data_IF_361794383611
#
_entry.id   IF_361794383611
#
_cell.length_a   1.000
_cell.length_b   1.000
_cell.length_c   1.000
_cell.angle_alpha   90.00
_cell.angle_beta   90.00
_cell.angle_gamma   90.00
#
_symmetry.space_group_name_H-M   'P 1'
#
loop_
_entity.id
_entity.type
_entity.pdbx_description
1 polymer ?
#
# COMPACT_ATOMS: atom_id res chain seq x y z
N UNK A 1 12.55 -62.31 27.56
CA UNK A 1 13.04 -63.88 27.61
C UNK A 1 12.04 -64.82 26.40
N UNK A 2 12.82 -65.50 25.71
CA UNK A 2 11.88 -66.51 24.50
C UNK A 2 10.52 -66.62 24.70
N UNK A 3 10.66 -66.47 23.46
CA UNK A 3 10.21 -67.78 22.19
C UNK A 3 8.80 -68.70 22.24
N UNK A 4 8.18 -68.93 21.42
CA UNK A 4 7.84 -69.80 20.68
C UNK A 4 6.21 -69.87 20.62
N UNK A 5 6.08 -69.49 19.11
CA UNK A 5 5.31 -70.91 18.32
C UNK A 5 4.18 -71.91 19.41
N UNK A 6 2.86 -72.07 18.22
CA UNK A 6 2.35 -72.68 17.67
C UNK A 6 1.30 -72.93 16.79
N UNK A 7 0.58 -72.50 15.73
CA UNK A 7 -0.10 -73.29 14.40
C UNK A 7 -1.00 -74.33 15.04
N UNK A 8 -2.43 -74.19 14.16
CA UNK A 8 -3.33 -75.27 13.45
C UNK A 8 -4.73 -75.35 14.22
N UNK A 9 -5.55 -75.18 13.26
CA UNK A 9 -6.31 -76.16 12.64
C UNK A 9 -7.94 -75.39 13.19
N UNK A 10 -8.86 -74.72 12.07
CA UNK A 10 -9.92 -74.54 11.91
C UNK A 10 -10.91 -76.03 12.20
N UNK A 11 -12.34 -75.67 12.43
CA UNK A 11 -13.49 -75.41 11.41
C UNK A 11 -14.53 -75.18 12.46
N UNK A 12 -15.45 -74.17 11.77
CA UNK A 12 -16.86 -73.87 12.21
C UNK A 12 -17.74 -73.94 13.18
N UNK A 13 -18.48 -72.63 12.96
CA UNK A 13 -19.85 -72.72 13.80
C UNK A 13 -20.58 -71.34 13.20
N UNK A 14 -21.76 -70.95 12.63
CA UNK A 14 -22.02 -70.03 12.02
C UNK A 14 -23.23 -68.89 12.96
N UNK A 15 -23.05 -68.07 12.69
CA UNK A 15 -23.68 -66.44 12.72
C UNK A 15 -23.79 -65.56 12.08
N UNK A 16 -23.34 -65.02 10.78
CA UNK A 16 -23.24 -63.77 10.17
C UNK A 16 -24.52 -63.09 10.05
N UNK A 17 -24.74 -61.96 10.71
CA UNK A 17 -25.06 -60.70 10.29
C UNK A 17 -25.59 -60.76 9.21
N UNK A 18 -26.61 -60.17 8.48
CA UNK A 18 -26.82 -59.75 7.25
C UNK A 18 -26.82 -57.58 7.75
N UNK A 19 -25.90 -57.31 6.99
CA UNK A 19 -25.55 -55.96 6.56
C UNK A 19 -26.12 -56.04 5.12
N UNK A 20 -27.57 -54.86 5.15
CA UNK A 20 -28.08 -54.66 3.77
C UNK A 20 -27.41 -53.75 3.43
N UNK A 21 -26.53 -53.66 2.13
CA UNK A 21 -25.75 -52.50 1.37
C UNK A 21 -26.70 -51.84 0.55
N UNK A 22 -27.11 -50.42 1.10
CA UNK A 22 -27.78 -49.15 0.77
C UNK A 22 -27.14 -48.79 -0.55
N UNK A 23 -27.03 -48.76 -1.63
CA UNK A 23 -26.53 -48.37 -2.46
C UNK A 23 -27.32 -46.48 -3.07
N UNK A 24 -26.49 -45.47 -2.48
CA UNK A 24 -26.38 -44.27 -2.21
C UNK A 24 -25.49 -44.18 -3.63
N UNK A 25 -26.88 -43.61 -4.70
CA UNK A 25 -26.02 -42.94 -5.99
C UNK A 25 -25.71 -41.37 -6.05
N UNK A 26 -24.42 -40.76 -5.58
CA UNK A 26 -23.79 -39.86 -5.75
C UNK A 26 -24.10 -38.85 -6.92
N UNK A 27 -25.20 -38.23 -6.78
CA UNK A 27 -25.27 -36.92 -7.48
C UNK A 27 -23.82 -36.40 -7.30
N UNK A 28 -23.15 -36.21 -8.15
CA UNK A 28 -22.37 -35.26 -8.30
C UNK A 28 -22.76 -33.46 -8.90
N UNK A 29 -23.39 -32.75 -7.71
CA UNK A 29 -23.52 -31.57 -7.80
C UNK A 29 -22.72 -30.77 -7.81
N UNK A 30 -21.72 -30.28 -8.65
CA UNK A 30 -20.56 -29.79 -9.01
C UNK A 30 -21.18 -28.22 -8.42
N UNK A 31 -20.99 -27.99 -7.45
CA UNK A 31 -21.44 -26.31 -7.11
C UNK A 31 -19.47 -25.84 -7.68
N UNK A 32 -19.67 -25.18 -8.48
CA UNK A 32 -19.21 -24.21 -9.54
C UNK A 32 -19.06 -22.95 -8.15
N UNK A 33 -18.02 -22.90 -7.62
CA UNK A 33 -17.79 -22.06 -6.89
C UNK A 33 -17.44 -20.92 -8.38
N UNK A 34 -18.63 -20.07 -8.31
CA UNK A 34 -18.42 -18.57 -8.79
C UNK A 34 -17.05 -17.95 -8.14
N UNK A 35 -15.90 -17.90 -8.58
CA UNK A 35 -15.14 -16.98 -8.72
C UNK A 35 -15.78 -15.70 -8.88
N UNK A 36 -15.96 -14.28 -8.11
CA UNK A 36 -16.40 -13.45 -8.20
C UNK A 36 -14.50 -12.67 -9.59
N UNK A 37 -15.08 -13.05 -10.23
CA UNK A 37 -14.20 -12.06 -11.70
C UNK A 37 -14.79 -10.55 -11.54
N UNK A 38 -13.29 -9.92 -10.57
CA UNK A 38 -13.34 -8.93 -10.37
C UNK A 38 -13.33 -8.42 -12.32
N UNK A 39 -14.16 -6.83 -11.67
CA UNK A 39 -14.54 -5.90 -13.03
C UNK A 39 -13.16 -6.47 -13.56
N UNK A 40 -13.05 -6.41 -15.44
CA UNK A 40 -11.95 -6.80 -16.27
C UNK A 40 -11.59 -5.68 -16.41
N UNK A 41 -10.46 -5.19 -15.44
CA UNK A 41 -10.32 -3.60 -16.28
C UNK A 41 -9.67 -2.71 -15.60
N UNK A 42 -10.04 -2.28 -14.08
CA UNK A 42 -9.14 -2.19 -13.14
C UNK A 42 -7.79 -2.69 -12.32
N UNK A 43 -6.79 -1.98 -12.98
CA UNK A 43 -5.35 -2.27 -12.07
C UNK A 43 -5.94 -2.88 -10.64
N UNK A 44 -4.89 -3.63 -10.20
CA UNK A 44 -5.08 -3.75 -8.48
C UNK A 44 -4.52 -2.08 -7.80
N UNK A 45 -4.46 -2.15 -6.49
CA UNK A 45 -3.42 -1.43 -5.70
C UNK A 45 -2.46 -1.42 -5.95
N UNK A 46 -1.17 -0.39 -6.39
CA UNK A 46 0.33 -0.36 -6.21
C UNK A 46 0.18 -0.61 -5.21
N UNK A 47 1.24 -2.04 -4.51
CA UNK A 47 1.71 -2.18 -3.11
C UNK A 47 3.11 -2.51 -3.38
N UNK A 48 3.81 -1.88 -3.18
CA UNK A 48 5.39 -1.79 -3.54
C UNK A 48 6.44 -2.14 -2.46
N UNK A 49 7.31 -3.17 -2.82
CA UNK A 49 8.18 -3.45 -1.99
C UNK A 49 9.63 -2.63 -2.43
N UNK A 50 10.11 -1.66 -1.35
CA UNK A 50 11.26 -0.81 -2.17
C UNK A 50 11.98 -1.74 -0.94
N UNK A 51 12.68 -2.54 -1.89
CA UNK A 51 13.87 -3.11 -1.53
C UNK A 51 14.24 -3.64 -3.39
N UNK A 52 15.30 -4.36 -2.55
CA UNK A 52 16.53 -5.09 -3.82
C UNK A 52 15.64 -7.08 -3.96
N UNK A 53 15.49 -7.58 -5.01
CA UNK A 53 14.79 -8.98 -5.23
C UNK A 53 15.58 -9.47 -6.41
N UNK A 54 15.96 -10.46 -6.25
CA UNK A 54 16.85 -11.09 -7.50
C UNK A 54 16.41 -12.68 -8.08
N UNK A 55 15.86 -13.16 -6.69
CA UNK A 55 15.86 -14.80 -6.51
C UNK A 55 14.03 -14.99 -6.79
N UNK A 56 13.74 -16.04 -6.76
CA UNK A 56 12.43 -16.38 -7.00
C UNK A 56 11.18 -16.83 -5.62
N UNK A 57 12.89 -17.06 -4.72
CA UNK A 57 12.23 -17.39 -3.75
C UNK A 57 11.51 -16.18 -2.45
N UNK A 58 12.64 -15.04 -2.95
CA UNK A 58 12.57 -14.26 -2.39
C UNK A 58 10.97 -13.38 -2.82
N UNK A 59 10.95 -13.19 -4.38
CA UNK A 59 10.26 -12.59 -4.97
C UNK A 59 8.24 -13.72 -4.81
N UNK A 60 8.29 -14.37 -4.59
CA UNK A 60 7.36 -15.16 -4.25
C UNK A 60 7.09 -14.95 -2.86
N UNK A 61 7.95 -14.64 -2.01
CA UNK A 61 7.25 -14.65 -0.54
C UNK A 61 6.88 -12.62 -0.63
N UNK A 62 6.59 -12.12 -1.51
CA UNK A 62 6.98 -10.94 -1.48
C UNK A 62 5.11 -11.14 -2.46
N UNK A 63 5.05 -12.09 -3.53
CA UNK A 63 3.61 -11.95 -3.91
C UNK A 63 2.45 -12.38 -3.10
N UNK A 64 3.14 -13.42 -2.55
CA UNK A 64 2.26 -14.29 -1.45
C UNK A 64 1.99 -13.17 -0.39
N UNK A 65 2.65 -11.92 0.01
CA UNK A 65 2.75 -10.88 0.83
C UNK A 65 1.48 -9.85 -0.03
N UNK A 66 1.15 -10.11 -1.06
CA UNK A 66 0.25 -9.07 -1.65
C UNK A 66 0.67 -7.88 -2.40
N UNK A 67 2.21 -8.12 -2.26
CA UNK A 67 3.00 -6.95 -2.72
C UNK A 67 3.38 -7.30 -4.61
N UNK A 68 2.86 -6.24 -4.98
CA UNK A 68 2.80 -6.06 -7.31
C UNK A 68 3.68 -5.31 -8.06
N UNK A 69 4.58 -4.66 -6.96
CA UNK A 69 5.72 -3.93 -7.31
C UNK A 69 6.54 -4.48 -6.24
N UNK A 70 8.23 -4.22 -6.98
CA UNK A 70 9.66 -4.26 -6.70
C UNK A 70 10.20 -3.21 -6.99
N UNK A 71 10.43 -2.13 -6.15
CA UNK A 71 11.66 -1.32 -6.62
C UNK A 71 13.11 -1.18 -6.86
N UNK A 72 13.48 -2.31 -6.78
CA UNK A 72 15.00 -3.12 -7.55
C UNK A 72 14.59 -4.17 -7.96
N UNK A 73 14.64 -4.58 -9.15
CA UNK A 73 15.15 -5.57 -9.92
C UNK A 73 15.99 -5.31 -11.29
N UNK A 74 16.52 -6.76 -11.45
CA UNK A 74 17.98 -6.81 -12.40
C UNK A 74 17.18 -7.17 -13.36
N UNK A 75 17.40 -7.11 -14.63
CA UNK A 75 17.10 -7.37 -15.89
C UNK A 75 17.12 -8.62 -15.96
N UNK A 76 17.64 -10.09 -15.25
CA UNK A 76 17.76 -11.03 -15.32
C UNK A 76 16.39 -11.87 -14.16
N UNK A 77 16.15 -11.00 -13.21
CA UNK A 77 14.72 -11.61 -12.67
C UNK A 77 13.72 -10.84 -13.34
N UNK A 78 13.61 -10.55 -14.13
CA UNK A 78 12.19 -10.03 -15.01
C UNK A 78 11.17 -11.11 -15.31
N UNK A 79 11.42 -11.83 -15.93
CA UNK A 79 10.83 -13.26 -16.02
C UNK A 79 10.33 -13.93 -14.99
N UNK A 80 10.84 -14.04 -13.77
CA UNK A 80 10.11 -14.29 -12.02
C UNK A 80 9.53 -13.76 -11.79
N UNK A 81 9.91 -11.96 -12.02
CA UNK A 81 8.74 -11.03 -11.85
C UNK A 81 7.17 -11.29 -12.55
N UNK A 82 7.31 -11.26 -14.02
CA UNK A 82 5.68 -11.84 -14.72
C UNK A 82 5.53 -13.06 -14.41
N UNK A 83 6.01 -13.95 -14.11
CA UNK A 83 5.40 -15.39 -13.82
C UNK A 83 4.70 -15.33 -12.36
N UNK A 84 5.22 -14.52 -11.27
CA UNK A 84 4.98 -13.92 -10.19
C UNK A 84 3.60 -12.73 -10.60
N UNK A 85 3.39 -12.13 -11.38
CA UNK A 85 2.74 -11.01 -11.14
C UNK A 85 2.84 -9.66 -10.79
N UNK A 86 4.43 -9.95 -10.43
CA UNK A 86 5.29 -8.65 -9.88
C UNK A 86 5.38 -7.43 -10.84
N UNK A 87 5.50 -6.07 -11.12
CA UNK A 87 6.02 -5.39 -11.95
C UNK A 87 7.33 -4.58 -11.28
N UNK A 88 8.22 -4.39 -11.92
CA UNK A 88 9.72 -4.20 -11.33
C UNK A 88 9.89 -2.53 -11.62
N UNK A 89 10.51 -1.44 -10.55
CA UNK A 89 11.35 -0.73 -11.02
C UNK A 89 12.61 -1.33 -11.13
N UNK A 90 13.30 -1.01 -12.59
CA UNK A 90 14.56 -2.16 -13.12
C UNK A 90 15.92 -0.93 -12.56
N UNK A 91 16.76 -2.40 -11.75
CA UNK A 91 17.87 -1.76 -11.36
C UNK A 91 19.12 -2.31 -12.54
N UNK A 92 20.08 -1.03 -12.45
CA UNK A 92 21.21 -1.35 -12.89
C UNK A 92 22.73 -1.08 -12.90
N UNK A 93 23.57 -1.00 -12.40
CA UNK A 93 24.16 -0.85 -12.16
C UNK A 93 25.12 -0.05 -13.04
N UNK A 94 25.61 1.27 -12.53
CA UNK A 94 26.01 2.41 -13.58
C UNK A 94 25.10 3.26 -13.92
N UNK A 95 23.89 3.07 -13.35
CA UNK A 95 22.96 4.22 -13.97
C UNK A 95 22.70 5.08 -12.32
N UNK A 96 22.78 4.82 -11.83
CA UNK A 96 22.88 5.60 -10.21
C UNK A 96 24.25 4.79 -9.77
N UNK A 97 24.61 6.54 -8.88
CA UNK A 97 25.80 5.74 -8.08
C UNK A 97 26.34 4.97 -6.73
N UNK A 98 26.92 4.33 -6.98
CA UNK A 98 27.00 3.04 -6.13
C UNK A 98 26.65 3.77 -4.55
N UNK A 99 27.65 5.17 -4.14
CA UNK A 99 27.42 5.89 -3.02
C UNK A 99 26.17 6.16 -2.92
N UNK A 100 25.21 5.76 -1.88
CA UNK A 100 23.66 6.56 -1.99
C UNK A 100 24.09 8.21 -1.96
N UNK A 101 24.61 8.85 -1.00
CA UNK A 101 24.48 10.28 -0.95
C UNK A 101 25.45 10.89 -2.68
N UNK A 102 26.06 10.06 -3.00
CA UNK A 102 26.82 10.91 -4.34
C UNK A 102 25.75 11.69 -5.29
N UNK A 103 25.95 12.79 -5.49
CA UNK A 103 25.17 13.45 -6.59
C UNK A 103 25.29 12.73 -7.84
N UNK A 104 23.26 12.55 -8.49
CA UNK A 104 23.51 12.19 -9.52
C UNK A 104 23.80 12.77 -11.25
N UNK A 105 24.72 11.70 -11.90
CA UNK A 105 25.40 12.03 -13.07
C UNK A 105 24.65 11.83 -14.24
N UNK A 106 24.41 12.47 -15.12
CA UNK A 106 23.51 12.05 -16.68
C UNK A 106 24.38 11.17 -17.43
N UNK A 107 25.45 12.28 -17.35
CA UNK A 107 26.71 11.76 -18.55
C UNK A 107 27.01 10.25 -18.61
N UNK A 108 27.27 9.47 -16.74
CA UNK A 108 27.58 8.38 -16.92
C UNK A 108 26.47 7.24 -16.93
N UNK A 109 25.44 7.85 -16.46
CA UNK A 109 23.63 7.09 -16.41
C UNK A 109 23.27 6.74 -17.94
N UNK A 110 23.44 8.13 -19.03
CA UNK A 110 23.56 7.66 -20.43
C UNK A 110 24.10 6.93 -21.22
N UNK A 111 25.33 6.56 -20.65
CA UNK A 111 25.89 5.65 -21.28
C UNK A 111 25.39 4.09 -20.99
N UNK A 112 24.99 3.52 -19.97
CA UNK A 112 23.92 2.64 -19.77
C UNK A 112 22.55 2.61 -20.07
N UNK A 113 21.74 3.59 -20.09
CA UNK A 113 20.37 3.55 -19.77
C UNK A 113 19.33 3.43 -21.34
N UNK A 114 19.95 3.60 -21.96
CA UNK A 114 19.51 3.40 -23.52
C UNK A 114 19.54 2.12 -24.14
N UNK A 115 20.94 1.17 -23.75
CA UNK A 115 21.04 -0.06 -23.91
C UNK A 115 20.38 -0.35 -23.04
N UNK A 116 20.41 -0.83 -21.79
CA UNK A 116 19.19 -1.49 -20.88
C UNK A 116 17.65 -1.18 -21.49
N UNK A 117 17.03 0.19 -21.63
CA UNK A 117 15.91 0.41 -22.36
C UNK A 117 15.38 -0.52 -23.55
N UNK A 118 16.00 -0.68 -24.49
CA UNK A 118 16.41 -1.00 -25.31
C UNK A 118 16.09 -3.08 -25.53
N UNK A 119 16.50 -3.27 -24.23
CA UNK A 119 16.72 -4.84 -23.89
C UNK A 119 15.54 -5.28 -22.88
N UNK A 120 15.12 -4.27 -22.27
CA UNK A 120 14.04 -4.63 -21.56
C UNK A 120 12.55 -4.41 -21.62
N UNK A 121 12.42 -2.76 -22.15
CA UNK A 121 11.16 -2.26 -22.14
C UNK A 121 10.04 -3.18 -22.55
N UNK A 122 10.38 -3.90 -23.70
CA UNK A 122 9.06 -4.58 -24.36
C UNK A 122 8.87 -5.59 -23.55
N UNK A 123 9.31 -6.08 -22.32
CA UNK A 123 9.14 -6.85 -21.01
C UNK A 123 7.93 -6.69 -20.17
N UNK A 124 6.69 -7.54 -20.35
CA UNK A 124 5.69 -6.96 -19.10
C UNK A 124 6.20 -6.76 -17.60
N UNK A 125 6.75 -7.02 -17.17
CA UNK A 125 6.93 -7.06 -15.64
C UNK A 125 7.56 -5.36 -15.79
N UNK A 126 8.62 -4.74 -16.44
CA UNK A 126 8.81 -3.67 -16.78
C UNK A 126 8.27 -2.23 -16.18
N UNK A 127 7.84 -1.83 -15.06
CA UNK A 127 7.00 -0.21 -14.69
C UNK A 127 7.78 0.94 -14.74
N UNK A 128 9.16 0.91 -14.65
CA UNK A 128 9.79 1.69 -14.71
C UNK A 128 11.23 1.64 -14.29
N UNK A 129 12.03 2.72 -14.27
CA UNK A 129 13.97 2.12 -14.55
C UNK A 129 14.17 3.49 -13.10
N UNK A 130 15.33 2.71 -11.96
CA UNK A 130 15.89 3.75 -10.83
C UNK A 130 16.78 4.70 -11.57
N UNK A 131 16.19 5.98 -11.29
CA UNK A 131 17.87 6.70 -11.12
C UNK A 131 18.03 7.30 -10.08
N UNK A 132 17.26 7.52 -8.91
CA UNK A 132 17.88 8.52 -7.77
C UNK A 132 17.08 8.17 -6.66
N UNK A 133 17.70 7.87 -5.77
CA UNK A 133 16.73 8.14 -3.69
C UNK A 133 16.91 9.44 -3.48
N UNK A 134 16.08 10.25 -3.02
CA UNK A 134 16.27 11.21 -1.97
C UNK A 134 17.01 12.29 -2.45
N UNK A 135 16.90 12.65 -3.85
CA UNK A 135 18.21 14.21 -4.42
C UNK A 135 18.02 15.29 -3.78
N UNK A 136 18.74 16.34 -3.42
CA UNK A 136 18.32 17.73 -3.11
C UNK A 136 18.36 18.38 -4.78
N UNK A 137 17.62 19.70 -4.22
CA UNK A 137 17.55 20.50 -5.54
C UNK A 137 18.05 20.61 -6.75
N UNK A 138 19.09 20.53 -6.19
CA UNK A 138 20.47 21.22 -6.70
C UNK A 138 20.44 20.42 -8.31
N UNK A 139 20.47 18.97 -7.80
CA UNK A 139 20.11 17.74 -8.91
C UNK A 139 19.30 17.61 -9.83
N UNK A 140 17.70 18.26 -9.52
CA UNK A 140 17.24 17.98 -10.57
C UNK A 140 17.39 18.73 -12.17
N UNK A 141 17.92 19.32 -12.06
CA UNK A 141 18.55 19.78 -13.92
C UNK A 141 19.36 18.58 -14.46
N UNK A 142 19.93 17.90 -13.11
CA UNK A 142 20.90 16.59 -13.95
C UNK A 142 19.81 15.86 -13.63
N UNK A 143 19.41 15.04 -13.34
CA UNK A 143 18.05 14.27 -13.05
C UNK A 143 17.35 14.34 -14.23
N UNK A 144 16.68 15.50 -14.63
CA UNK A 144 15.89 15.57 -15.87
C UNK A 144 16.45 15.39 -17.07
N UNK A 145 17.95 15.30 -17.42
CA UNK A 145 18.50 14.84 -18.97
C UNK A 145 18.34 12.79 -18.83
N UNK A 146 18.31 12.31 -18.04
CA UNK A 146 17.98 10.99 -17.92
C UNK A 146 16.79 10.63 -17.63
N UNK A 147 15.71 11.31 -16.87
CA UNK A 147 14.41 10.94 -17.01
C UNK A 147 13.79 11.73 -18.60
N UNK A 148 14.45 12.20 -19.41
CA UNK A 148 14.10 13.20 -20.95
C UNK A 148 14.13 10.98 -21.86
N UNK A 149 15.36 11.01 -21.41
CA UNK A 149 16.14 9.66 -22.22
C UNK A 149 14.79 8.35 -22.11
N UNK A 150 14.66 7.98 -20.82
CA UNK A 150 13.29 7.30 -20.55
C UNK A 150 12.05 8.30 -21.10
N UNK A 151 11.49 8.99 -21.26
CA UNK A 151 10.54 9.31 -21.79
C UNK A 151 10.65 9.13 -23.48
N UNK A 152 11.68 9.57 -23.63
CA UNK A 152 11.91 9.49 -25.51
C UNK A 152 11.42 7.62 -26.14
N UNK A 153 12.64 7.11 -25.08
CA UNK A 153 12.63 5.61 -25.31
C UNK A 153 11.70 4.55 -24.74
N UNK A 154 11.09 4.89 -23.60
CA UNK A 154 10.42 3.85 -22.73
C UNK A 154 8.89 4.80 -22.38
N UNK A 155 8.50 4.88 -23.47
CA UNK A 155 7.21 5.86 -23.31
C UNK A 155 6.23 5.33 -22.17
N UNK A 156 5.64 5.65 -21.74
CA UNK A 156 4.77 4.89 -20.48
C UNK A 156 5.79 4.28 -19.40
N UNK A 157 6.91 4.20 -19.60
CA UNK A 157 7.68 4.01 -18.04
C UNK A 157 7.64 4.91 -17.14
N UNK A 158 8.18 4.71 -15.88
CA UNK A 158 8.38 5.67 -14.73
C UNK A 158 10.02 5.78 -15.06
N UNK A 159 10.25 6.89 -14.92
CA UNK A 159 11.83 7.31 -14.49
C UNK A 159 11.76 7.63 -12.90
N UNK A 160 11.84 6.76 -12.26
CA UNK A 160 11.61 6.31 -10.80
C UNK A 160 12.98 7.08 -9.93
N UNK A 161 12.52 8.31 -9.19
CA UNK A 161 12.97 8.99 -8.21
C UNK A 161 12.24 9.04 -6.98
N UNK A 162 12.84 8.66 -6.32
CA UNK A 162 12.52 9.08 -4.93
C UNK A 162 12.61 10.37 -3.96
N UNK A 163 11.94 11.37 -3.56
CA UNK A 163 12.10 12.34 -2.91
C UNK A 163 12.02 12.10 -1.53
N UNK A 164 12.88 12.76 -0.60
CA UNK A 164 12.86 12.96 1.03
C UNK A 164 11.91 13.34 1.42
N UNK A 165 11.80 12.80 3.06
CA UNK A 165 10.15 13.66 3.57
C UNK A 165 10.84 14.95 3.96
N UNK A 166 9.78 16.02 4.09
CA UNK A 166 9.86 16.97 4.57
C UNK A 166 8.23 17.75 4.64
N UNK A 167 8.35 19.05 5.04
CA UNK A 167 7.56 19.93 5.87
C UNK A 167 7.92 21.03 6.23
N UNK A 168 6.89 22.04 6.21
CA UNK A 168 6.58 23.06 6.48
C UNK A 168 7.35 24.58 5.54
N UNK A 169 7.94 25.80 5.65
CA UNK A 169 8.28 26.76 4.92
C UNK A 169 9.37 26.35 3.57
N UNK A 170 9.00 26.38 2.58
CA UNK A 170 9.72 26.19 1.47
C UNK A 170 9.88 24.58 0.77
N UNK A 171 9.15 23.69 1.70
CA UNK A 171 8.59 22.22 1.14
C UNK A 171 7.67 22.10 -0.32
N UNK A 172 7.07 22.92 0.29
CA UNK A 172 6.16 23.29 -1.09
C UNK A 172 7.18 23.64 -2.71
N UNK A 173 7.64 24.39 -2.55
CA UNK A 173 9.08 25.07 -3.54
C UNK A 173 9.54 23.77 -4.20
N UNK A 174 10.12 23.21 -3.01
CA UNK A 174 10.93 21.44 -3.70
C UNK A 174 10.22 21.09 -4.43
N UNK A 175 8.73 20.55 -3.77
CA UNK A 175 7.90 19.89 -4.66
C UNK A 175 7.91 20.42 -5.95
N UNK A 176 6.97 21.59 -6.22
CA UNK A 176 7.07 22.17 -7.41
C UNK A 176 8.51 22.56 -8.47
N UNK A 177 9.39 22.43 -7.70
CA UNK A 177 10.66 22.98 -8.69
C UNK A 177 11.05 21.06 -9.42
N UNK A 178 10.77 20.45 -8.61
CA UNK A 178 10.64 18.95 -8.80
C UNK A 178 10.10 18.63 -10.38
N UNK A 179 8.53 18.94 -9.92
CA UNK A 179 7.97 18.49 -10.90
C UNK A 179 7.92 19.39 -12.24
N UNK A 180 8.02 20.41 -12.36
CA UNK A 180 8.67 21.26 -13.20
C UNK A 180 9.73 21.21 -14.20
N UNK A 181 10.40 20.42 -13.00
CA UNK A 181 12.03 20.17 -13.99
C UNK A 181 12.00 18.77 -14.58
N UNK A 182 11.34 18.00 -14.13
CA UNK A 182 11.78 16.27 -14.10
C UNK A 182 10.33 15.45 -14.43
N UNK A 183 9.55 16.36 -14.41
CA UNK A 183 7.84 15.86 -15.00
C UNK A 183 7.48 14.65 -15.13
N UNK A 184 7.45 14.14 -13.11
CA UNK A 184 7.25 12.62 -13.18
C UNK A 184 5.36 12.42 -13.66
N UNK A 185 5.64 10.85 -13.55
CA UNK A 185 4.67 11.05 -13.81
C UNK A 185 3.77 10.20 -11.93
N UNK A 186 3.96 10.43 -11.02
CA UNK A 186 4.02 9.96 -10.06
C UNK A 186 5.40 10.32 -9.16
N UNK A 187 4.19 11.47 -7.82
CA UNK A 187 5.30 11.64 -6.83
C UNK A 187 5.34 10.33 -5.65
N UNK A 188 7.01 10.02 -5.62
CA UNK A 188 6.86 8.92 -4.69
C UNK A 188 8.38 9.69 -3.90
N UNK A 189 7.88 9.49 -1.89
CA UNK A 189 8.58 9.97 -1.47
C UNK A 189 8.67 9.13 -0.15
N UNK A 190 8.86 8.87 0.65
CA UNK A 190 9.33 8.70 2.29
C UNK A 190 8.89 9.32 3.29
N UNK A 191 8.33 8.88 4.41
CA UNK A 191 8.39 9.20 5.69
C UNK A 191 8.01 8.12 6.82
N UNK A 192 8.85 7.87 7.25
CA UNK A 192 8.78 6.89 8.46
C UNK A 192 8.52 7.95 10.24
N UNK A 193 7.17 7.24 10.69
CA UNK A 193 7.09 8.16 11.80
C UNK A 193 7.11 7.39 13.22
N UNK A 194 7.36 6.36 13.19
CA UNK A 194 7.36 5.60 13.87
C UNK A 194 8.65 5.63 14.70
N UNK A 195 8.20 6.49 15.97
CA UNK A 195 9.29 6.68 17.24
C UNK A 195 9.88 5.22 17.78
N UNK A 196 11.42 5.57 18.69
CA UNK A 196 11.80 4.26 18.82
C UNK A 196 10.67 3.98 20.45
N UNK A 197 10.09 4.63 21.23
CA UNK A 197 8.75 4.53 22.17
C UNK A 197 7.87 3.95 21.28
N UNK A 198 7.42 3.68 20.37
CA UNK A 198 6.59 3.63 19.33
C UNK A 198 5.24 4.38 19.33
N UNK A 199 5.62 5.54 19.34
CA UNK A 199 5.08 6.72 19.68
C UNK A 199 4.79 6.83 17.67
N UNK A 200 3.93 7.89 17.42
CA UNK A 200 3.46 8.12 15.80
C UNK A 200 3.84 9.64 15.94
N UNK A 201 4.90 9.62 14.93
CA UNK A 201 5.24 11.62 14.60
C UNK A 201 3.95 12.15 13.85
N UNK A 202 3.73 13.13 14.08
CA UNK A 202 2.95 14.54 14.04
C UNK A 202 3.49 14.35 12.39
N UNK A 203 4.70 14.62 12.22
CA UNK A 203 5.29 15.07 10.83
C UNK A 203 5.07 14.40 9.61
N UNK A 204 4.38 13.10 9.85
CA UNK A 204 3.74 12.32 9.29
C UNK A 204 2.51 12.74 8.07
N UNK A 205 1.85 13.42 9.11
CA UNK A 205 0.40 14.02 9.00
C UNK A 205 1.24 15.57 8.03
N UNK A 206 1.90 16.35 8.67
CA UNK A 206 2.19 17.48 7.97
C UNK A 206 2.75 17.47 6.75
N UNK A 207 4.00 16.43 6.37
CA UNK A 207 4.57 16.21 4.68
C UNK A 207 3.11 15.56 4.27
N UNK A 208 2.71 14.98 4.06
CA UNK A 208 1.75 14.15 3.62
C UNK A 208 0.80 15.01 3.03
N UNK A 209 0.08 16.08 3.82
CA UNK A 209 -0.46 16.93 3.54
C UNK A 209 -0.23 17.85 2.25
N UNK A 210 1.48 18.42 2.46
CA UNK A 210 2.25 19.15 1.37
C UNK A 210 2.20 18.46 0.24
N UNK A 211 2.68 17.10 0.29
CA UNK A 211 2.19 15.92 -1.15
C UNK A 211 1.10 15.87 -1.80
N UNK A 212 0.08 15.62 -1.07
CA UNK A 212 -1.18 15.72 -1.46
C UNK A 212 -1.27 16.59 -2.42
N UNK A 213 -1.45 17.82 -1.62
CA UNK A 213 -1.49 19.54 -2.49
C UNK A 213 -0.75 19.67 -3.43
N UNK A 214 1.16 19.24 -3.40
CA UNK A 214 1.15 19.06 -4.71
C UNK A 214 0.76 18.30 -6.17
N UNK A 215 0.46 17.20 -5.37
CA UNK A 215 -0.19 15.85 -6.10
C UNK A 215 -1.59 16.79 -6.82
N UNK A 216 -2.50 17.32 -6.00
CA UNK A 216 -3.66 18.50 -6.62
C UNK A 216 -3.38 19.37 -7.73
N UNK A 217 -2.53 20.26 -7.02
CA UNK A 217 -2.09 21.17 -7.39
C UNK A 217 -1.43 20.94 -9.28
N UNK A 218 -0.34 19.88 -9.40
CA UNK A 218 -0.13 19.31 -9.97
C UNK A 218 -0.86 18.12 -11.55
N UNK A 219 -2.26 17.47 -10.45
CA UNK A 219 -2.50 16.72 -10.91
C UNK A 219 -1.80 15.31 -11.69
N UNK A 220 -1.28 15.17 -10.33
CA UNK A 220 -0.54 13.96 -9.99
C UNK A 220 -0.71 13.27 -8.93
N UNK A 221 -0.76 11.69 -9.15
CA UNK A 221 -0.94 10.59 -7.95
C UNK A 221 0.03 10.48 -7.33
N UNK A 222 -0.01 10.53 -6.05
CA UNK A 222 1.46 10.50 -4.89
C UNK A 222 1.58 8.93 -4.30
N UNK A 223 2.83 8.45 -4.09
CA UNK A 223 2.78 7.25 -3.43
C UNK A 223 3.14 7.76 -1.76
N UNK A 224 3.23 7.37 -1.04
CA UNK A 224 3.99 6.73 0.37
C UNK A 224 4.71 5.85 0.70
N UNK A 225 6.15 5.74 1.14
CA UNK A 225 6.90 4.65 1.10
C UNK A 225 6.92 4.75 2.84
N UNK A 226 6.69 3.63 3.85
CA UNK A 226 6.75 4.39 4.84
C UNK A 226 7.01 2.63 5.61
N UNK A 227 7.23 3.27 6.70
CA UNK A 227 8.40 2.16 8.24
C UNK A 227 7.80 0.46 7.73
N UNK A 228 8.27 -0.49 7.29
CA UNK A 228 7.91 -1.80 7.71
C UNK A 228 9.00 -2.65 8.68
N UNK A 229 10.32 -1.96 8.20
CA UNK A 229 11.88 -2.71 8.89
C UNK A 229 12.19 -1.42 10.00
N UNK A 230 12.56 -1.42 11.51
CA UNK A 230 13.19 -0.47 12.54
C UNK A 230 14.58 -0.55 11.59
N UNK A 231 15.32 0.57 11.60
CA UNK A 231 16.79 1.00 11.42
C UNK A 231 17.01 1.99 12.06
N UNK A 232 18.25 2.42 12.40
CA UNK A 232 18.74 3.37 13.25
C UNK A 232 18.16 3.75 14.76
N UNK A 233 17.33 5.12 14.46
CA UNK A 233 16.63 5.66 15.72
C UNK A 233 14.75 5.39 15.69
N UNK A 234 14.50 4.46 14.50
CA UNK A 234 12.98 3.97 13.87
C UNK A 234 13.02 2.79 15.24
N UNK A 235 11.94 3.54 15.46
CA UNK A 235 11.26 1.85 16.24
C UNK A 235 10.16 1.05 14.99
N UNK A 236 10.45 -0.15 15.84
CA UNK A 236 9.69 -1.20 15.64
C UNK A 236 7.93 -1.18 15.55
N UNK A 237 7.26 -1.82 13.97
CA UNK A 237 6.45 -1.30 13.58
C UNK A 237 5.48 -2.96 14.33
N UNK A 238 4.24 -2.01 14.44
CA UNK A 238 3.19 -2.96 15.79
C UNK A 238 2.71 -3.30 14.23
N UNK A 239 1.41 -3.92 14.34
CA UNK A 239 0.27 -4.05 13.56
C UNK A 239 -0.31 -2.93 13.56
N UNK A 240 -0.81 -2.25 14.60
CA UNK A 240 -1.81 -0.79 14.82
C UNK A 240 -0.95 -0.15 14.31
N UNK A 241 0.47 0.23 14.10
CA UNK A 241 1.47 1.12 13.28
C UNK A 241 1.30 0.78 11.62
N UNK A 242 1.52 -0.37 11.20
CA UNK A 242 1.02 -0.70 10.00
C UNK A 242 -0.38 -0.12 9.35
N UNK A 243 -0.95 -0.37 10.40
CA UNK A 243 -2.13 0.18 9.69
C UNK A 243 -2.67 1.45 9.52
N UNK A 244 -2.16 2.45 10.51
CA UNK A 244 -2.68 3.81 10.90
C UNK A 244 -1.44 4.68 9.80
N UNK A 245 -0.17 3.71 9.22
CA UNK A 245 0.77 4.28 8.46
C UNK A 245 0.04 3.92 7.25
N UNK A 246 -0.36 3.19 6.56
CA UNK A 246 -1.07 2.98 5.18
C UNK A 246 -2.54 3.42 5.39
N UNK A 247 -3.71 3.16 6.30
CA UNK A 247 -4.76 4.02 6.35
C UNK A 247 -4.89 5.64 6.45
N UNK A 248 -3.42 6.11 7.16
CA UNK A 248 -3.29 6.93 7.36
C UNK A 248 -2.68 7.91 5.62
N UNK A 249 -2.05 7.70 5.25
CA UNK A 249 -1.71 7.85 3.52
C UNK A 249 -3.13 7.32 2.91
N UNK A 250 -3.95 6.49 2.95
CA UNK A 250 -5.46 6.02 2.26
C UNK A 250 -6.27 7.53 2.08
N UNK A 251 -6.32 7.79 3.31
CA UNK A 251 -7.52 9.16 4.01
C UNK A 251 -6.79 10.70 3.56
N UNK A 252 -5.54 11.08 2.57
CA UNK A 252 -4.93 11.52 1.94
C UNK A 252 -5.60 11.56 0.59
N UNK A 253 -5.30 10.00 0.07
CA UNK A 253 -5.61 9.83 -1.51
C UNK A 253 -4.45 9.36 -1.77
N UNK A 254 -3.51 8.60 -1.48
CA UNK A 254 -2.45 8.17 -2.03
C UNK A 254 -2.93 7.21 -2.54
N UNK A 255 -1.99 7.03 -4.29
CA UNK A 255 -2.69 6.20 -5.64
C UNK A 255 -1.33 5.06 -5.37
N UNK A 256 -0.70 4.63 -4.37
CA UNK A 256 0.84 3.76 -3.91
C UNK A 256 1.14 3.82 -2.90
N UNK A 257 0.99 2.12 -1.92
CA UNK A 257 1.39 2.14 -0.90
C UNK A 257 2.67 1.56 -0.73
N UNK A 258 4.05 1.92 -0.53
CA UNK A 258 5.13 1.17 -0.59
C UNK A 258 6.10 1.11 0.72
N UNK A 259 6.38 0.12 1.07
CA UNK A 259 7.12 -0.36 2.15
C UNK A 259 8.70 -0.46 2.43
N UNK A 260 9.16 0.17 3.03
CA UNK A 260 10.69 0.44 3.42
C UNK A 260 11.13 0.16 4.50
N UNK A 261 11.44 -1.74 5.48
CA UNK A 261 11.86 -2.23 3.95
C UNK A 261 11.22 -3.96 4.00
N UNK A 262 11.58 -4.88 3.22
CA UNK A 262 10.95 -5.66 3.11
C UNK A 262 11.75 -6.83 3.88
N UNK A 263 13.14 -6.76 3.88
CA UNK A 263 14.12 -7.80 3.98
C UNK A 263 14.86 -7.06 4.80
N UNK A 264 15.20 -7.80 6.20
CA UNK A 264 16.19 -6.94 7.31
C UNK A 264 17.49 -7.35 7.25
N UNK A 265 17.91 -6.81 5.82
CA UNK A 265 19.14 -7.01 5.34
C UNK A 265 19.87 -6.01 4.18
N UNK A 266 20.60 -5.32 4.67
CA UNK A 266 21.30 -4.23 3.66
C UNK A 266 20.81 -4.18 2.51
N UNK A 267 21.12 -3.32 1.60
CA UNK A 267 20.73 -3.63 0.01
C UNK A 267 22.01 -3.68 -0.90
N UNK A 268 22.22 -5.10 -1.17
CA UNK A 268 23.75 -5.30 -1.69
C UNK A 268 23.78 -4.53 -3.21
N UNK A 269 22.62 -3.62 -3.00
CA UNK A 269 22.82 -2.54 -4.64
C UNK A 269 23.34 -1.21 -4.55
N UNK A 270 23.29 -0.89 -3.05
CA UNK A 270 24.49 -0.05 -2.59
C UNK A 270 24.77 0.25 -1.55
N UNK A 271 26.14 0.92 -1.67
CA UNK A 271 27.62 1.18 -0.63
C UNK A 271 26.59 2.75 0.22
N UNK A 272 26.53 1.62 1.66
CA UNK A 272 25.68 2.26 2.13
C UNK A 272 25.76 1.43 4.41
N UNK A 273 27.47 0.78 4.31
CA UNK A 273 27.24 0.03 5.27
C UNK A 273 27.02 0.79 6.49
N UNK A 274 26.80 2.02 6.34
CA UNK A 274 26.40 2.61 7.69
C UNK A 274 24.56 1.87 8.03
N UNK A 275 23.62 2.03 6.93
CA UNK A 275 22.21 1.38 6.38
C UNK A 275 21.83 0.25 7.56
N UNK A 276 22.93 -0.60 7.57
CA UNK A 276 22.72 -1.89 8.00
C UNK A 276 22.00 -2.59 8.72
N UNK A 277 21.41 -1.56 9.78
CA UNK A 277 20.90 -2.62 11.39
C UNK A 277 19.64 -2.72 11.00
N UNK A 278 19.00 -3.43 10.21
CA UNK A 278 17.60 -3.48 9.97
C UNK A 278 17.18 -4.63 10.67
N UNK A 279 15.66 -4.25 11.13
CA UNK A 279 15.16 -5.08 12.58
C UNK A 279 14.15 -5.69 12.24
N UNK A 280 13.15 -6.69 11.84
CA UNK A 280 11.93 -7.31 12.40
C UNK A 280 10.78 -6.77 11.21
N UNK A 281 12.28 -6.57 9.38
CA UNK A 281 11.10 -6.35 8.63
C UNK A 281 10.13 -7.73 8.52
N UNK A 282 9.24 -7.76 7.38
CA UNK A 282 8.61 -8.96 6.61
C UNK A 282 9.47 -10.57 6.25
N UNK A 283 10.80 -10.01 5.85
CA UNK A 283 11.48 -11.46 5.99
C UNK A 283 12.32 -10.88 6.72
N UNK A 284 13.39 -11.53 7.96
CA UNK A 284 14.27 -11.50 8.36
C UNK A 284 15.87 -11.90 7.61
N UNK A 285 16.79 -11.06 8.21
CA UNK A 285 18.02 -11.24 7.70
C UNK A 285 18.31 -13.10 7.03
N UNK A 286 17.60 -13.74 7.29
CA UNK A 286 17.76 -15.39 7.14
C UNK A 286 16.88 -15.19 5.37
N UNK A 287 15.88 -14.70 5.28
CA UNK A 287 14.78 -14.37 4.49
C UNK A 287 13.68 -15.41 5.00
N UNK A 288 13.40 -15.72 6.50
CA UNK A 288 12.43 -16.35 6.81
C UNK A 288 11.13 -14.93 7.36
N UNK A 289 10.22 -15.68 6.84
CA UNK A 289 8.58 -14.88 7.78
C UNK A 289 8.76 -14.59 8.78
N UNK A 290 8.35 -13.12 9.21
CA UNK A 290 8.30 -12.65 10.46
C UNK A 290 6.82 -12.56 10.97
N UNK A 291 6.86 -11.98 12.40
CA UNK A 291 4.88 -11.41 12.16
C UNK A 291 4.94 -10.31 11.75
N UNK A 292 5.52 -9.21 10.95
CA UNK A 292 5.61 -8.42 10.38
C UNK A 292 5.07 -8.89 8.70
N UNK A 293 5.45 -9.66 8.35
CA UNK A 293 4.51 -10.62 7.08
C UNK A 293 3.55 -10.77 6.76
N UNK A 294 2.93 -11.45 8.39
CA UNK A 294 1.67 -11.71 8.25
C UNK A 294 0.97 -10.72 8.31
N UNK A 295 1.49 -9.06 9.19
CA UNK A 295 0.57 -8.37 9.71
C UNK A 295 0.45 -7.61 8.39
N UNK A 296 1.52 -7.52 7.16
CA UNK A 296 0.91 -6.71 5.86
C UNK A 296 0.66 -7.53 5.20
N UNK A 297 0.69 -9.14 5.23
CA UNK A 297 -0.10 -9.86 4.63
C UNK A 297 -1.92 -9.50 4.33
N UNK A 298 -2.14 -9.47 5.69
CA UNK A 298 -3.64 -9.53 6.54
C UNK A 298 -4.00 -8.03 5.71
N UNK A 299 -3.46 -6.69 5.86
CA UNK A 299 -3.42 -5.84 5.29
C UNK A 299 -3.61 -5.42 3.75
N UNK A 300 -2.38 -5.88 3.12
CA UNK A 300 -2.75 -5.83 1.72
C UNK A 300 -3.82 -6.53 1.56
N UNK A 301 -4.22 -7.69 1.79
CA UNK A 301 -5.60 -7.81 1.15
C UNK A 301 -6.84 -7.30 0.71
N UNK A 302 -6.83 -6.51 2.49
CA UNK A 302 -7.25 -5.44 2.57
C UNK A 302 -7.41 -4.60 1.47
N UNK A 303 -6.42 -4.29 1.31
CA UNK A 303 -6.06 -2.45 0.73
C UNK A 303 -6.48 -3.27 -0.98
N UNK A 304 -6.14 -4.28 -1.27
CA UNK A 304 -6.71 -5.21 -2.97
C UNK A 304 -7.63 -4.91 -2.81
N UNK A 305 -8.59 -5.60 -2.00
CA UNK A 305 -10.13 -5.77 -1.71
C UNK A 305 -11.33 -4.26 -2.00
N UNK A 306 -10.67 -3.44 -1.54
CA UNK A 306 -10.70 -1.51 -1.38
C UNK A 306 -10.39 -0.63 -2.80
N UNK A 307 -9.41 -1.95 -3.58
CA UNK A 307 -8.38 -0.82 -4.47
C UNK A 307 -9.21 -0.59 -5.88
N UNK A 308 -9.96 -1.21 -6.15
CA UNK A 308 -10.81 -0.71 -7.39
C UNK A 308 -11.77 0.46 -7.48
N UNK A 309 -11.92 0.82 -6.21
CA UNK A 309 -12.77 1.81 -5.65
C UNK A 309 -11.79 3.16 -5.06
N UNK A 310 -10.77 2.45 -4.04
CA UNK A 310 -9.80 4.03 -3.90
C UNK A 310 -9.36 4.38 -5.38
N UNK A 311 -8.76 3.83 -6.22
CA UNK A 311 -7.96 4.40 -7.24
C UNK A 311 -9.07 5.32 -8.15
N UNK A 312 -10.22 4.94 -8.04
CA UNK A 312 -11.44 5.98 -9.08
C UNK A 312 -11.57 7.43 -8.07
N UNK A 313 -11.17 7.05 -6.43
CA UNK A 313 -11.64 8.79 -5.52
C UNK A 313 -10.54 9.60 -5.73
N UNK A 314 -11.29 11.34 -5.91
CA UNK A 314 -10.51 11.87 -6.17
C UNK A 314 -10.67 12.68 -4.76
N UNK A 315 -9.34 13.17 -3.87
CA UNK A 315 -9.36 13.61 -2.44
C UNK A 315 -9.90 14.99 -2.36
N UNK A 316 -10.95 15.80 -1.89
CA UNK A 316 -11.38 16.90 -1.95
C UNK A 316 -11.18 17.56 -1.01
N UNK A 317 -10.55 16.87 0.48
CA UNK A 317 -10.32 17.31 1.49
C UNK A 317 -10.27 16.40 2.23
N UNK A 318 -9.01 16.55 3.62
CA UNK A 318 -8.57 16.10 4.74
C UNK A 318 -8.70 17.17 5.67
N UNK A 319 -9.01 16.43 6.88
CA UNK A 319 -9.59 17.11 8.15
C UNK A 319 -9.01 16.31 9.36
N UNK A 320 -8.88 16.80 10.86
CA UNK A 320 -8.26 16.15 12.09
C UNK A 320 -9.42 16.49 12.73
N UNK A 321 -10.00 15.42 13.88
CA UNK A 321 -10.69 15.35 15.08
C UNK A 321 -9.55 15.28 16.08
N UNK A 322 -10.08 16.29 16.88
CA UNK A 322 -9.01 16.23 18.23
C UNK A 322 -7.79 17.17 17.82
N UNK A 323 -6.51 16.63 18.03
CA UNK A 323 -5.12 16.97 18.06
C UNK A 323 -5.18 17.39 16.56
N UNK A 324 -5.17 18.70 15.51
CA UNK A 324 -4.65 19.03 14.62
C UNK A 324 -3.17 19.24 13.98
N UNK A 325 -2.30 18.42 13.54
CA UNK A 325 -0.98 18.58 12.88
C UNK A 325 -0.90 19.85 12.31
N UNK A 326 0.43 20.68 12.18
CA UNK A 326 0.75 20.87 11.25
C UNK A 326 0.64 21.21 10.12
N UNK A 327 0.37 21.72 9.01
CA UNK A 327 0.00 21.82 7.57
C UNK A 327 -1.72 21.37 7.58
N UNK A 328 -1.86 21.03 8.50
CA UNK A 328 -3.37 20.37 8.40
C UNK A 328 -4.62 21.42 8.65
N UNK A 329 -5.47 20.85 8.47
CA UNK A 329 -6.96 21.56 9.47
C UNK A 329 -7.89 20.95 10.02
N UNK A 330 -8.52 21.13 10.79
CA UNK A 330 -9.69 20.57 11.89
C UNK A 330 -11.60 20.58 10.58
N UNK A 331 -12.58 20.42 11.85
CA UNK A 331 -13.39 20.62 10.96
C UNK A 331 -13.69 21.71 10.53
N UNK A 332 -13.96 21.82 9.48
CA UNK A 332 -14.68 23.28 8.63
C UNK A 332 -15.95 23.52 8.44
N UNK A 333 -16.33 24.19 7.62
CA UNK A 333 -18.16 24.35 7.07
C UNK A 333 -18.46 23.89 6.38
N UNK A 334 -17.31 23.48 5.15
CA UNK A 334 -16.93 22.46 3.68
C UNK A 334 -16.58 20.86 3.96
N UNK A 335 -16.94 20.43 5.21
CA UNK A 335 -16.35 18.77 5.66
C UNK A 335 -17.84 17.86 5.87
N UNK A 336 -17.78 17.18 5.37
CA UNK A 336 -18.99 16.10 5.06
C UNK A 336 -19.24 15.65 6.47
N UNK A 337 -18.38 15.33 7.24
CA UNK A 337 -18.51 14.98 9.08
C UNK A 337 -18.38 16.20 9.78
N UNK A 338 -19.17 17.08 10.65
CA UNK A 338 -18.73 17.67 11.22
C UNK A 338 -18.48 17.14 12.56
N UNK A 339 -18.42 15.99 13.17
CA UNK A 339 -17.69 15.27 14.64
C UNK A 339 -18.07 13.37 14.59
N UNK A 340 -17.76 13.63 15.44
CA UNK A 340 -18.03 11.88 16.08
C UNK A 340 -18.64 11.86 17.42
N UNK A 341 -19.84 11.03 17.92
CA UNK A 341 -20.06 10.96 18.93
C UNK A 341 -19.29 10.72 19.66
N UNK A 342 -18.21 9.49 19.41
CA UNK A 342 -17.51 8.60 20.68
C UNK A 342 -15.67 8.75 19.72
N UNK A 343 -14.91 9.12 20.47
CA UNK A 343 -13.54 9.48 20.35
C UNK A 343 -13.46 10.81 20.01
N UNK A 344 -11.45 11.48 19.94
CA UNK A 344 -11.31 12.72 19.55
C UNK A 344 -10.25 12.82 19.20
N UNK A 345 -9.17 11.14 18.35
CA UNK A 345 -8.55 10.76 17.58
C UNK A 345 -8.01 10.44 16.07
N UNK A 346 -9.04 11.28 15.29
CA UNK A 346 -9.44 10.55 13.42
C UNK A 346 -8.90 11.82 12.94
N UNK A 347 -8.56 11.26 11.82
CA UNK A 347 -8.31 11.47 10.48
C UNK A 347 -9.11 11.34 9.56
N UNK A 348 -9.73 12.26 8.77
CA UNK A 348 -10.93 11.91 7.88
C UNK A 348 -10.44 12.72 6.57
N UNK A 349 -10.82 12.34 5.23
CA UNK A 349 -10.72 12.22 3.79
C UNK A 349 -12.44 12.35 3.28
N UNK A 350 -12.71 13.40 3.11
CA UNK A 350 -13.81 13.51 1.91
C UNK A 350 -13.45 13.35 0.56
N UNK A 351 -14.39 12.41 -0.55
CA UNK A 351 -13.71 12.70 -1.64
C UNK A 351 -14.80 12.17 -2.84
N UNK A 352 -14.67 12.43 -3.62
CA UNK A 352 -15.61 12.27 -4.64
C UNK A 352 -14.65 11.35 -5.43
N UNK A 353 -16.07 10.17 -6.42
CA UNK A 353 -15.54 9.48 -6.92
C UNK A 353 -16.25 9.50 -8.64
N UNK A 354 -15.28 9.12 -9.44
CA UNK A 354 -15.87 9.17 -11.04
C UNK A 354 -16.92 9.46 -11.51
N UNK A 355 -18.24 8.19 -10.86
CA UNK A 355 -19.53 8.60 -11.06
C UNK A 355 -20.33 9.42 -10.35
N UNK A 356 -19.29 10.72 -9.70
CA UNK A 356 -19.82 12.24 -8.75
C UNK A 356 -20.42 11.48 -7.23
N UNK A 357 -20.35 10.43 -6.86
CA UNK A 357 -20.74 9.96 -5.46
C UNK A 357 -19.48 10.31 -4.09
N UNK A 358 -20.62 10.81 -3.43
CA UNK A 358 -19.48 11.30 -2.09
C UNK A 358 -19.15 9.95 -1.51
N UNK A 359 -18.06 9.87 -0.51
CA UNK A 359 -17.38 8.89 0.17
C UNK A 359 -16.43 9.49 1.12
N UNK A 360 -16.37 9.14 2.51
CA UNK A 360 -15.79 9.52 3.42
C UNK A 360 -14.89 8.34 3.76
N UNK A 361 -13.37 9.07 3.95
CA UNK A 361 -12.61 7.62 4.60
C UNK A 361 -12.48 8.11 6.85
N UNK A 362 -13.04 7.15 7.43
CA UNK A 362 -12.26 7.51 8.88
C UNK A 362 -10.93 7.02 9.42
N UNK A 363 -9.86 7.48 9.44
CA UNK A 363 -9.22 6.66 10.75
C UNK A 363 -8.90 7.13 11.73
N UNK A 364 -8.94 5.45 12.55
CA UNK A 364 -8.41 6.46 13.83
C UNK A 364 -7.13 6.43 14.15
N UNK A 365 -6.62 7.25 14.82
CA UNK A 365 -4.92 7.61 15.00
C UNK A 365 -4.89 7.08 16.18
N UNK A 366 -5.49 6.51 17.22
CA UNK A 366 -4.86 5.62 18.22
C UNK A 366 -3.99 4.35 17.59
N UNK A 367 -3.21 4.31 18.39
CA UNK A 367 -2.56 2.82 18.10
C UNK A 367 -2.84 1.87 19.52
N UNK A 368 -3.67 1.90 20.19
CA UNK A 368 -3.70 1.63 21.46
C UNK A 368 -5.16 1.13 21.97
N UNK A 369 -6.16 1.98 21.31
CA UNK A 369 -7.97 1.72 21.39
C UNK A 369 -8.28 1.92 20.24
N UNK A 370 -9.81 0.89 20.35
CA UNK A 370 -10.46 0.80 19.53
C UNK A 370 -11.55 1.90 19.85
N UNK A 371 -12.42 2.31 19.04
CA UNK A 371 -13.64 3.18 19.22
C UNK A 371 -14.33 2.85 18.19
N UNK A 372 -16.14 2.95 19.08
CA UNK A 372 -17.13 3.12 18.54
C UNK A 372 -17.13 3.75 16.97
N UNK A 373 -17.64 3.75 16.11
CA UNK A 373 -17.61 4.68 14.85
C UNK A 373 -18.94 4.98 14.53
N UNK A 374 -19.34 6.30 14.85
CA UNK A 374 -20.99 6.81 14.78
C UNK A 374 -20.63 8.45 14.50
N UNK A 375 -21.04 8.64 12.97
CA UNK A 375 -20.12 10.17 12.39
C UNK A 375 -21.16 10.91 12.27
N UNK A 376 -21.25 12.04 12.78
CA UNK A 376 -22.21 12.92 12.58
C UNK A 376 -21.71 13.48 11.31
N UNK A 377 -22.94 13.46 10.46
CA UNK A 377 -23.01 13.83 9.10
C UNK A 377 -23.57 15.69 8.77
N UNK A 378 -22.94 16.23 8.46
CA UNK A 378 -23.82 17.80 8.14
C UNK A 378 -24.95 17.63 7.81
N UNK A 379 -25.24 17.27 6.17
CA UNK A 379 -25.98 16.51 6.14
C UNK A 379 -26.91 15.47 6.53
N UNK A 380 -28.35 15.59 6.48
CA UNK A 380 -29.09 14.26 6.44
C UNK A 380 -28.84 13.23 6.12
N UNK A 381 -28.73 12.13 6.15
CA UNK A 381 -28.17 10.76 5.69
C UNK A 381 -29.13 9.78 5.67
N UNK A 382 -29.79 9.53 4.14
CA UNK A 382 -30.84 8.40 4.72
C UNK A 382 -30.06 7.18 4.63
N UNK A 383 -28.85 6.66 4.21
CA UNK A 383 -28.62 5.44 4.28
C UNK A 383 -26.98 5.61 4.46
N UNK A 384 -26.16 5.26 5.17
CA UNK A 384 -24.68 4.82 5.30
C UNK A 384 -24.24 3.71 5.33
N UNK A 385 -23.20 3.11 3.91
CA UNK A 385 -23.12 1.93 3.54
C UNK A 385 -21.08 2.22 4.02
N UNK A 386 -20.63 0.98 4.04
CA UNK A 386 -19.38 1.25 4.36
C UNK A 386 -18.55 -0.20 3.38
N UNK A 387 -17.42 0.40 2.26
CA UNK A 387 -17.26 -0.57 1.44
C UNK A 387 -16.20 -1.91 2.76
N UNK A 388 -16.33 -3.07 2.75
CA UNK A 388 -15.99 -4.22 3.21
C UNK A 388 -14.52 -4.31 2.74
N UNK A 389 -13.30 -4.02 3.83
CA UNK A 389 -11.98 -4.40 3.31
C UNK A 389 -11.96 -6.07 3.16
N UNK A 390 -12.37 -6.85 3.45
CA UNK A 390 -13.00 -8.41 3.76
C UNK A 390 -12.95 -8.89 2.69
N UNK A 391 -13.91 -8.16 1.70
CA UNK A 391 -15.20 -8.70 0.37
C UNK A 391 -14.94 -7.74 -0.59
N UNK A 392 -14.76 -6.73 -0.31
CA UNK A 392 -14.57 -5.63 -1.46
C UNK A 392 -16.11 -5.52 -2.00
N UNK A 393 -17.25 -5.75 -1.08
CA UNK A 393 -18.53 -5.44 -1.43
C UNK A 393 -19.07 -4.17 -0.09
N UNK A 394 -20.20 -3.26 -0.74
CA UNK A 394 -20.93 -2.64 -0.25
C UNK A 394 -21.62 -3.01 1.13
N UNK A 395 -21.58 -2.94 2.43
CA UNK A 395 -22.19 -2.96 3.30
C UNK A 395 -23.12 -1.84 4.55
N UNK A 396 -24.00 -2.55 4.85
CA UNK A 396 -24.99 -1.28 5.54
C UNK A 396 -23.74 -1.34 6.99
N UNK A 397 -23.46 -0.50 7.52
CA UNK A 397 -22.88 0.12 8.71
C UNK A 397 -23.66 -0.27 10.02
N UNK A 398 -23.19 -1.29 10.98
CA UNK A 398 -23.90 -1.42 12.24
C UNK A 398 -23.91 -0.57 13.08
N UNK A 399 -24.58 0.19 14.14
CA UNK A 399 -24.38 1.23 15.16
C UNK A 399 -23.15 0.82 15.90
N UNK A 400 -22.75 -0.46 15.99
CA UNK A 400 -21.99 -0.96 17.08
C UNK A 400 -20.69 -1.45 16.21
N UNK A 401 -20.32 -0.83 14.80
CA UNK A 401 -19.12 -0.58 13.96
C UNK A 401 -17.76 0.03 15.11
N UNK A 402 -16.92 -0.98 15.46
CA UNK A 402 -15.65 -0.82 16.06
C UNK A 402 -14.74 -0.16 15.03
N UNK A 403 -14.13 0.76 15.47
CA UNK A 403 -12.76 1.15 14.18
C UNK A 403 -11.77 0.45 15.26
N UNK A 404 -10.90 -0.31 14.51
CA UNK A 404 -9.79 -0.66 15.11
C UNK A 404 -8.51 -0.04 15.33
N UNK A 405 -7.15 -0.18 16.33
CA UNK A 405 -6.04 1.08 16.64
C UNK A 405 -5.75 0.98 15.08
N UNK A 406 -5.08 2.12 14.68
CA UNK A 406 -4.40 2.61 13.35
C UNK A 406 -5.86 2.28 12.17
N UNK A 407 -6.86 1.25 12.02
CA UNK A 407 -7.85 1.06 11.20
C UNK A 407 -8.27 2.34 10.11
N UNK A 408 -8.52 2.24 8.78
CA UNK A 408 -9.75 3.31 8.41
C UNK A 408 -10.76 2.44 7.82
N UNK A 409 -11.47 2.79 7.45
CA UNK A 409 -12.83 2.33 6.74
C UNK A 409 -12.98 3.14 6.04
N UNK A 410 -14.09 3.12 4.86
CA UNK A 410 -14.57 3.77 3.38
C UNK A 410 -15.72 3.83 3.72
N UNK A 411 -16.76 4.66 3.79
CA UNK A 411 -17.95 4.96 4.13
C UNK A 411 -18.65 5.40 2.34
N UNK A 412 -19.95 5.27 2.41
CA UNK A 412 -20.04 6.04 1.73
C UNK A 412 -21.95 6.70 1.83
N UNK A 413 -21.95 7.85 2.48
CA UNK A 413 -23.20 8.22 2.54
C UNK A 413 -24.11 8.69 1.02
N UNK A 414 -25.61 8.34 1.84
CA UNK A 414 -26.35 8.35 0.37
C UNK A 414 -27.16 9.73 1.65
N UNK A 415 -27.19 10.88 0.73
CA UNK A 415 -27.84 11.89 1.49
C UNK A 415 -29.37 12.41 0.95
N UNK A 416 -29.81 12.63 2.11
CA UNK A 416 -31.38 12.88 1.34
C UNK A 416 -31.82 13.98 0.99
N UNK A 417 -32.53 14.25 0.15
CA UNK A 417 -32.94 15.05 -0.41
C UNK A 417 -33.09 16.47 0.33
N UNK A 418 -33.20 17.37 0.04
CA UNK A 418 -33.64 18.92 0.96
C UNK A 418 -35.12 19.12 1.26
N UNK A 419 -35.24 19.20 2.59
CA UNK A 419 -36.47 19.05 2.63
C UNK A 419 -37.28 20.27 2.01
N UNK A 420 -38.48 20.11 1.35
CA UNK A 420 -39.06 20.46 0.48
C UNK A 420 -39.20 21.42 1.24
N UNK A 421 -39.18 23.24 1.30
CA UNK A 421 -39.86 24.42 1.59
C UNK A 421 -40.98 24.10 1.73
N UNK A 422 -41.69 24.10 2.90
CA UNK A 422 -43.55 24.26 2.87
C UNK A 422 -43.72 25.59 3.09
N UNK A 423 -44.19 26.05 1.57
CA UNK A 423 -44.36 27.27 1.15
C UNK A 423 -45.76 27.47 2.49
N UNK A 424 -45.38 28.11 3.71
CA UNK A 424 -46.82 28.85 4.01
C UNK A 424 -47.24 29.74 3.25
N UNK A 425 -48.62 29.43 2.52
CA UNK A 425 -49.44 30.32 1.91
C UNK A 425 -51.19 30.89 3.23
#
# INVERSE_FOLDING_TARGET
MRLSNSCQSLRHGVSRLRIALVLAAAIGLSIASQEVRGEEGTPPFPLMAWDYADDEETLQKMADCGINLVAFVPPEALDICHKLGIKAIVYQAGITPAHWAAPFNAEEANKTLPDLIKRVNDHPAVYGYHLKDEPDHSQFPELAKSVKVVHDLAPGKWAYINLPPGMGEGYDGYLDVYVNTCHPKILSYDNYPIGQEGNFSYGFWANIAQVRNAGLRHNLPFWNIFLSSAHLTYGEPSEAALRLQAYGSLVYGAKGLCYYKFISRELPILDAPELGDFRNGPLDQFGEKTHTWNWMRNMNRQIQNMGPTLLKLKSDVVYHVGDVPEQNRGVGEDTLVKGLKSGSDFAIGDFTHEDGSRWVMIVNKSLTHSTTLVPEFRDAVAKLEYLSPISGKMKEISPYYCLPPGQGVLLKPTFAPPAAEVSEK
#
